data_IF_314571240184
#
_entry.id   IF_314571240184
#
_cell.length_a   1.000
_cell.length_b   1.000
_cell.length_c   1.000
_cell.angle_alpha   90.00
_cell.angle_beta   90.00
_cell.angle_gamma   90.00
#
_symmetry.space_group_name_H-M   'P 1'
#
loop_
_entity.id
_entity.type
_entity.pdbx_description
1 polymer ?
#
# COMPACT_ATOMS: atom_id res chain seq x y z
N UNK A 1 -32.00 -33.82 6.29
CA UNK A 1 -30.30 -33.44 7.09
C UNK A 1 -30.22 -32.01 6.33
N UNK A 2 -30.42 -30.84 7.17
CA UNK A 2 -30.09 -29.63 6.88
C UNK A 2 -28.60 -29.28 7.05
N UNK A 3 -27.51 -29.41 6.35
CA UNK A 3 -26.28 -29.01 6.34
C UNK A 3 -26.36 -27.38 6.59
N UNK A 4 -25.79 -27.28 8.01
CA UNK A 4 -25.88 -25.88 8.33
C UNK A 4 -25.19 -24.98 7.13
N UNK A 5 -25.64 -23.49 7.11
CA UNK A 5 -25.37 -22.13 6.03
C UNK A 5 -23.92 -21.95 6.76
N UNK A 6 -23.41 -22.23 7.78
CA UNK A 6 -22.19 -21.59 7.60
C UNK A 6 -21.27 -22.28 7.36
N UNK A 7 -21.11 -23.41 7.34
CA UNK A 7 -20.56 -24.73 6.97
C UNK A 7 -20.07 -24.75 5.45
N UNK A 8 -21.21 -23.83 4.90
CA UNK A 8 -20.93 -24.06 3.12
C UNK A 8 -20.46 -22.72 3.01
N UNK A 9 -20.91 -21.84 3.18
CA UNK A 9 -20.09 -20.54 3.48
C UNK A 9 -18.55 -20.94 3.92
N UNK A 10 -18.38 -21.28 5.05
CA UNK A 10 -17.03 -21.53 5.29
C UNK A 10 -16.14 -22.31 4.31
N UNK A 11 -16.56 -23.37 3.61
CA UNK A 11 -16.22 -24.31 2.45
C UNK A 11 -15.68 -23.26 1.37
N UNK A 12 -16.86 -22.42 1.07
CA UNK A 12 -16.74 -21.04 -0.35
C UNK A 12 -15.67 -20.27 0.37
N UNK A 13 -15.38 -19.51 1.53
CA UNK A 13 -14.19 -19.05 2.11
C UNK A 13 -12.56 -19.61 2.30
N UNK A 14 -12.95 -21.17 2.14
CA UNK A 14 -11.64 -21.68 1.88
C UNK A 14 -11.63 -22.36 0.34
N UNK A 15 -12.09 -22.04 -0.66
CA UNK A 15 -12.00 -22.73 -1.53
C UNK A 15 -11.93 -20.92 -2.57
N UNK A 16 -12.39 -19.84 -1.80
CA UNK A 16 -11.49 -18.38 -2.14
C UNK A 16 -10.47 -18.42 -1.69
N UNK A 17 -9.40 -19.14 -1.38
CA UNK A 17 -8.21 -18.68 -0.68
C UNK A 17 -8.07 -18.14 0.54
N UNK A 18 -9.35 -16.62 0.76
CA UNK A 18 -9.11 -16.39 2.23
C UNK A 18 -9.17 -16.95 3.07
N UNK A 19 -9.47 -18.53 3.60
CA UNK A 19 -9.51 -18.68 5.08
C UNK A 19 -7.97 -19.92 4.61
N UNK A 20 -6.94 -19.62 4.30
CA UNK A 20 -5.72 -20.49 3.86
C UNK A 20 -4.74 -20.35 5.34
N UNK A 21 -5.01 -21.42 6.19
CA UNK A 21 -4.00 -21.17 7.24
C UNK A 21 -2.84 -21.62 7.17
N UNK A 22 -2.24 -20.30 6.81
CA UNK A 22 -0.45 -20.41 6.67
C UNK A 22 0.29 -21.19 7.88
N UNK A 23 0.79 -22.08 7.56
CA UNK A 23 1.44 -23.33 8.72
C UNK A 23 2.79 -22.56 8.79
N UNK A 24 3.25 -21.43 9.17
CA UNK A 24 4.44 -20.92 9.23
C UNK A 24 4.76 -19.89 10.54
N UNK A 25 5.15 -20.79 11.36
CA UNK A 25 5.08 -20.00 13.20
C UNK A 25 5.92 -18.45 13.41
N UNK A 26 5.50 -17.60 13.78
CA UNK A 26 6.26 -16.94 14.01
C UNK A 26 6.99 -16.97 15.82
N UNK A 27 7.84 -16.02 15.87
CA UNK A 27 8.58 -16.03 16.84
C UNK A 27 8.23 -15.73 18.49
N UNK A 28 6.71 -14.87 17.58
CA UNK A 28 6.09 -13.97 18.68
C UNK A 28 4.88 -15.35 19.15
N UNK A 29 4.49 -16.07 18.16
CA UNK A 29 3.03 -17.13 18.20
C UNK A 29 2.08 -16.48 17.16
N UNK A 30 1.85 -15.25 17.23
CA UNK A 30 1.17 -14.62 16.60
C UNK A 30 0.92 -15.02 15.32
N UNK A 31 -0.42 -14.70 14.41
CA UNK A 31 -1.13 -14.80 13.00
C UNK A 31 -0.31 -13.76 12.10
N UNK A 32 1.04 -14.28 11.07
CA UNK A 32 1.68 -13.61 10.48
C UNK A 32 0.63 -12.51 9.01
N UNK A 33 -0.53 -12.74 9.28
CA UNK A 33 -1.74 -11.88 8.42
C UNK A 33 -2.43 -10.84 9.53
N UNK A 34 -2.10 -11.34 10.95
CA UNK A 34 -2.42 -9.78 11.96
C UNK A 34 -1.46 -9.37 12.71
N UNK A 35 -0.04 -9.15 12.12
CA UNK A 35 1.01 -8.49 12.07
C UNK A 35 1.52 -7.57 10.94
N UNK A 36 1.30 -8.03 9.68
CA UNK A 36 1.06 -7.40 8.59
C UNK A 36 -0.50 -6.43 8.57
N UNK A 37 -1.59 -6.68 9.02
CA UNK A 37 -3.09 -6.52 9.35
C UNK A 37 -2.38 -5.17 9.91
N UNK A 38 -1.96 -4.93 11.20
CA UNK A 38 -1.30 -4.33 12.54
C UNK A 38 -0.99 -3.06 12.18
N UNK A 39 0.14 -3.38 11.07
CA UNK A 39 1.34 -2.85 10.47
C UNK A 39 0.29 -1.63 9.44
N UNK A 40 -0.05 -2.05 8.88
CA UNK A 40 -1.09 -1.54 7.55
C UNK A 40 -1.63 -0.52 9.22
N UNK A 41 -2.63 -1.17 9.83
CA UNK A 41 -3.51 -0.22 10.82
C UNK A 41 -2.62 1.39 11.53
N UNK A 42 -1.39 0.49 11.79
CA UNK A 42 -0.60 1.36 12.54
C UNK A 42 -0.49 2.44 11.66
N UNK A 43 -0.08 2.15 10.25
CA UNK A 43 0.42 2.89 9.49
C UNK A 43 -0.43 4.34 9.03
N UNK A 44 -1.67 3.64 9.01
CA UNK A 44 -3.05 4.68 8.31
C UNK A 44 -3.18 5.25 9.93
N UNK A 45 -3.36 5.06 10.89
CA UNK A 45 -3.38 5.84 12.68
C UNK A 45 -2.36 7.01 12.49
N UNK A 46 -1.28 6.59 12.27
CA UNK A 46 -0.13 7.61 12.34
C UNK A 46 0.00 9.02 10.88
N UNK A 47 -1.01 8.05 9.88
CA UNK A 47 -1.10 9.15 9.04
C UNK A 47 -2.21 9.80 8.94
N UNK A 48 -3.17 9.44 9.51
CA UNK A 48 -4.14 10.14 10.11
C UNK A 48 -3.95 11.08 11.36
N UNK A 49 -3.37 10.86 11.71
CA UNK A 49 -2.93 11.99 13.53
C UNK A 49 -1.96 12.86 13.03
N UNK A 50 -0.64 12.63 11.55
CA UNK A 50 -0.31 13.47 10.95
C UNK A 50 -0.72 14.30 10.53
N UNK A 51 -1.91 13.96 9.52
CA UNK A 51 -2.89 14.63 8.79
C UNK A 51 -3.45 15.37 9.45
N UNK A 52 -4.38 15.12 11.02
CA UNK A 52 -4.80 15.94 11.53
C UNK A 52 -4.15 17.21 12.16
N UNK A 53 -2.55 16.85 12.61
CA UNK A 53 -1.84 18.09 13.22
C UNK A 53 -1.49 19.00 11.77
N UNK A 54 -1.20 18.54 10.57
CA UNK A 54 -1.17 19.72 9.91
C UNK A 54 -2.26 20.21 9.25
N UNK A 55 -3.55 19.86 9.29
CA UNK A 55 -4.86 20.57 9.03
C UNK A 55 -4.94 21.79 10.56
N UNK A 56 -4.74 21.49 11.38
CA UNK A 56 -4.73 21.72 12.77
C UNK A 56 -3.61 23.11 12.72
N UNK A 57 -2.18 22.73 12.17
CA UNK A 57 -0.84 23.92 12.09
C UNK A 57 -0.99 24.79 11.15
N UNK A 58 -0.86 24.12 9.86
CA UNK A 58 -0.92 25.09 8.83
C UNK A 58 -2.32 25.28 8.52
N UNK A 59 -2.13 26.74 7.56
CA UNK A 59 -3.56 27.81 6.92
C UNK A 59 -2.92 26.78 5.61
N UNK A 60 -3.88 26.98 4.24
CA UNK A 60 -4.35 26.69 3.09
C UNK A 60 -3.00 27.60 2.17
N UNK A 61 -1.51 27.02 2.59
CA UNK A 61 -0.84 27.21 1.99
C UNK A 61 -0.46 26.22 1.04
N UNK A 62 0.84 26.42 -0.02
CA UNK A 62 1.30 25.39 -0.87
C UNK A 62 1.86 24.18 -0.10
N UNK A 63 2.72 24.64 1.19
CA UNK A 63 3.37 24.17 2.42
C UNK A 63 2.64 23.05 2.68
N UNK A 64 1.13 23.22 2.98
CA UNK A 64 0.63 22.38 3.76
C UNK A 64 0.06 21.29 2.41
N UNK A 65 0.09 21.80 1.05
CA UNK A 65 -0.01 20.94 0.33
C UNK A 65 0.77 19.70 0.34
N UNK A 66 2.05 20.21 0.07
CA UNK A 66 3.24 19.23 -0.25
C UNK A 66 3.23 18.65 0.84
N UNK A 67 3.03 18.93 2.37
CA UNK A 67 3.62 17.66 3.13
C UNK A 67 1.84 16.61 2.90
N UNK A 68 0.81 17.11 3.07
CA UNK A 68 -0.63 16.22 2.88
C UNK A 68 0.17 15.22 1.43
N UNK A 69 0.24 15.94 0.47
CA UNK A 69 0.59 14.74 -0.69
C UNK A 69 2.11 13.80 -0.16
N UNK A 70 2.95 14.17 0.48
CA UNK A 70 4.31 13.30 0.93
C UNK A 70 3.32 12.58 2.24
N UNK A 71 2.59 12.79 3.45
CA UNK A 71 1.77 11.72 3.78
C UNK A 71 1.25 10.74 3.23
N UNK A 72 0.31 11.12 2.13
CA UNK A 72 -0.65 10.75 0.96
C UNK A 72 0.29 9.50 0.70
N UNK A 73 1.35 10.13 0.22
CA UNK A 73 2.36 8.85 -0.75
C UNK A 73 3.00 8.18 0.34
N UNK A 74 3.32 8.37 1.71
CA UNK A 74 4.09 7.62 2.41
C UNK A 74 2.95 6.28 3.09
N UNK A 75 1.30 7.26 3.32
CA UNK A 75 0.73 5.64 3.78
C UNK A 75 0.82 5.35 2.93
N UNK A 76 0.07 5.44 1.67
CA UNK A 76 0.28 4.49 0.01
C UNK A 76 1.02 3.59 0.35
N UNK A 77 1.96 4.34 0.13
CA UNK A 77 3.12 3.18 -0.63
C UNK A 77 3.62 2.59 0.62
N UNK A 78 3.64 2.29 2.06
CA UNK A 78 3.75 1.36 2.82
C UNK A 78 2.60 0.41 3.00
N UNK A 79 1.68 0.69 2.92
CA UNK A 79 0.37 -0.12 2.88
C UNK A 79 0.82 -0.96 1.49
N UNK A 80 1.11 -0.57 0.39
CA UNK A 80 1.23 -1.39 -0.74
C UNK A 80 2.58 -2.54 -0.17
N UNK A 81 3.80 -2.23 0.37
CA UNK A 81 4.54 -2.93 0.17
C UNK A 81 4.25 -3.61 1.12
N UNK A 82 3.29 -3.91 2.31
CA UNK A 82 3.07 -5.05 2.87
C UNK A 82 1.68 -5.69 2.32
N UNK A 83 1.07 -4.82 1.45
CA UNK A 83 0.06 -5.71 0.81
C UNK A 83 0.70 -6.75 -0.44
N UNK A 84 1.89 -6.77 -1.00
CA UNK A 84 2.67 -7.78 -1.53
C UNK A 84 2.81 -9.04 -0.68
N UNK A 85 3.00 -8.50 0.51
CA UNK A 85 3.47 -9.99 1.38
C UNK A 85 2.69 -10.45 1.76
N UNK A 86 1.08 -10.10 2.09
CA UNK A 86 0.01 -10.00 2.16
C UNK A 86 -0.47 -11.52 0.34
N UNK A 87 -0.60 -10.85 -0.38
CA UNK A 87 -0.23 -11.43 -1.42
C UNK A 87 0.14 -12.57 -1.91
N UNK A 88 1.56 -12.74 -1.47
CA UNK A 88 2.97 -13.55 -1.61
C UNK A 88 1.80 -14.75 -0.60
N UNK A 89 1.28 -14.48 0.43
CA UNK A 89 1.01 -15.81 1.71
C UNK A 89 -0.29 -15.94 1.17
N UNK A 90 -1.11 -15.00 1.17
CA UNK A 90 -2.62 -15.69 1.17
C UNK A 90 -3.28 -15.89 -0.11
N UNK A 91 -2.64 -15.46 -1.62
CA UNK A 91 -2.87 -15.46 -2.60
C UNK A 91 -3.72 -14.03 -2.78
N UNK A 92 -4.48 -13.86 -4.28
CA UNK A 92 -4.64 -12.57 -4.74
C UNK A 92 -5.90 -12.03 -4.05
N UNK A 93 -7.05 -12.79 -3.65
CA UNK A 93 -7.94 -12.97 -3.14
C UNK A 93 -7.79 -11.69 -2.10
N UNK A 94 -7.22 -12.22 -0.94
CA UNK A 94 -6.80 -11.67 0.36
C UNK A 94 -6.22 -10.29 -0.09
N UNK A 95 -5.22 -9.83 -0.85
CA UNK A 95 -4.73 -8.67 -1.79
C UNK A 95 -6.31 -7.82 -2.05
N UNK A 96 -6.58 -8.11 -2.85
CA UNK A 96 -8.08 -7.61 -3.43
C UNK A 96 -8.95 -7.03 -2.39
N UNK A 97 -9.34 -7.67 -1.70
CA UNK A 97 -10.02 -7.38 -0.74
C UNK A 97 -9.38 -6.36 0.38
N UNK A 98 -8.34 -6.61 0.52
CA UNK A 98 -7.34 -5.32 1.91
C UNK A 98 -6.94 -4.45 0.94
N UNK A 99 -7.24 -4.43 -0.20
CA UNK A 99 -6.83 -2.83 -1.17
C UNK A 99 -8.22 -2.08 -1.48
N UNK A 100 -9.32 -2.87 -1.28
CA UNK A 100 -10.48 -2.48 -1.72
C UNK A 100 -10.89 -1.66 -0.53
N UNK A 101 -10.53 -2.69 0.64
CA UNK A 101 -11.16 -1.43 2.16
C UNK A 101 -10.02 -0.48 1.76
N UNK A 102 -8.98 -0.75 1.94
CA UNK A 102 -7.91 0.76 2.07
C UNK A 102 -7.99 1.64 0.72
N UNK A 103 -8.64 1.61 -0.06
CA UNK A 103 -9.49 2.41 -1.68
C UNK A 103 -10.69 3.46 -0.67
N UNK A 104 -11.36 2.63 0.05
CA UNK A 104 -12.84 2.74 0.28
C UNK A 104 -12.18 4.03 1.91
N UNK A 105 -11.11 3.63 3.07
CA UNK A 105 -10.43 4.81 3.48
C UNK A 105 -9.99 5.63 2.77
N UNK A 106 -8.70 5.22 1.63
CA UNK A 106 -8.19 6.50 1.41
C UNK A 106 -9.31 7.70 0.86
N UNK A 107 -10.26 7.14 -0.09
CA UNK A 107 -11.48 7.88 -0.61
C UNK A 107 -12.16 8.99 0.26
N UNK A 108 -11.90 8.50 1.67
CA UNK A 108 -12.70 9.36 2.95
C UNK A 108 -11.92 10.44 3.60
N UNK A 109 -10.39 10.38 3.37
CA UNK A 109 -9.25 10.87 4.39
C UNK A 109 -8.29 11.30 3.73
N UNK A 110 -8.02 11.31 2.40
CA UNK A 110 -7.23 12.30 1.44
C UNK A 110 -7.53 13.41 1.05
N UNK A 111 -8.55 13.34 1.43
CA UNK A 111 -9.22 14.98 0.63
C UNK A 111 -8.41 15.38 -0.74
N UNK A 112 -7.85 16.38 -0.79
CA UNK A 112 -6.95 16.95 -1.92
C UNK A 112 -5.88 15.88 -2.63
N UNK A 113 -5.27 15.39 -1.51
CA UNK A 113 -4.07 14.92 -1.86
C UNK A 113 -4.34 13.55 -2.74
N UNK A 114 -3.08 13.21 -3.32
CA UNK A 114 -3.86 12.31 -4.59
C UNK A 114 -2.67 11.29 -4.94
N UNK A 115 -1.46 11.27 -4.02
CA UNK A 115 -0.39 10.42 -3.69
C UNK A 115 0.44 10.24 -4.60
N UNK A 116 -0.28 11.14 -6.74
CA UNK A 116 0.34 10.19 -7.62
C UNK A 116 0.79 11.67 -8.70
N UNK A 117 1.78 11.27 -9.45
CA UNK A 117 2.52 12.43 -10.15
C UNK A 117 1.71 12.47 -11.44
N UNK A 118 0.83 11.99 -11.78
CA UNK A 118 -0.14 12.33 -12.60
C UNK A 118 -1.19 13.34 -12.74
N UNK A 119 -1.99 13.51 -11.73
CA UNK A 119 -2.66 14.22 -11.35
C UNK A 119 -1.90 15.77 -11.51
N UNK A 120 -1.24 15.97 -10.93
CA UNK A 120 -0.51 17.53 -10.82
C UNK A 120 -0.12 17.68 -12.32
N UNK A 121 0.48 16.89 -12.96
CA UNK A 121 0.63 16.69 -13.97
C UNK A 121 -0.29 17.22 -15.19
N UNK A 122 -1.61 16.72 -15.38
CA UNK A 122 -2.44 16.79 -15.92
C UNK A 122 -3.13 18.44 -15.72
N UNK A 123 -3.29 18.45 -14.41
CA UNK A 123 -3.31 20.11 -13.66
C UNK A 123 -2.08 21.05 -14.66
N UNK A 124 -1.12 20.58 -15.29
CA UNK A 124 0.09 21.60 -15.57
C UNK A 124 -0.70 21.52 -17.17
N UNK A 125 -1.05 20.53 -17.60
CA UNK A 125 -1.64 20.39 -19.11
C UNK A 125 -2.83 21.21 -19.65
N UNK A 126 -3.81 21.24 -18.50
CA UNK A 126 -4.74 21.82 -18.76
C UNK A 126 -4.48 23.81 -18.41
N UNK A 127 -3.56 24.02 -17.26
CA UNK A 127 -3.12 25.25 -17.16
C UNK A 127 -3.65 25.76 -16.16
N UNK A 128 -3.79 25.20 -15.10
CA UNK A 128 -4.38 24.57 -13.77
C UNK A 128 -3.27 25.53 -12.76
N UNK A 129 -2.43 24.34 -13.17
CA UNK A 129 -1.56 25.14 -12.11
C UNK A 129 0.09 25.41 -12.47
N UNK A 130 0.78 26.30 -11.94
CA UNK A 130 1.91 26.03 -12.70
C UNK A 130 3.47 25.14 -12.61
N UNK A 131 4.00 25.25 -13.60
CA UNK A 131 5.24 24.47 -13.72
C UNK A 131 6.17 24.07 -12.48
N UNK A 132 6.40 24.99 -11.79
CA UNK A 132 7.49 25.05 -10.26
C UNK A 132 6.55 24.58 -9.47
N UNK A 133 4.88 24.74 -8.99
CA UNK A 133 4.10 23.75 -8.18
C UNK A 133 3.98 22.70 -8.70
N UNK A 134 4.01 22.02 -9.42
CA UNK A 134 3.94 21.18 -10.07
C UNK A 134 5.31 20.19 -9.90
N UNK A 135 6.30 21.04 -9.86
CA UNK A 135 7.59 19.92 -9.97
C UNK A 135 8.00 19.96 -8.25
N UNK A 136 7.22 20.86 -7.11
CA UNK A 136 7.88 20.98 -6.00
C UNK A 136 6.50 19.38 -5.31
N UNK A 137 5.27 19.19 -5.79
CA UNK A 137 4.70 18.08 -5.47
C UNK A 137 5.08 16.67 -5.96
N UNK A 138 5.40 17.04 -7.35
CA UNK A 138 5.95 15.60 -7.39
C UNK A 138 7.72 15.12 -6.86
N UNK A 139 8.15 16.24 -6.56
CA UNK A 139 9.33 16.16 -5.60
C UNK A 139 9.07 16.28 -3.76
N UNK A 140 7.63 16.26 -3.57
CA UNK A 140 6.94 15.72 -2.00
C UNK A 140 6.95 14.12 -2.27
N UNK A 141 5.96 13.91 -3.27
CA UNK A 141 5.72 12.45 -3.67
C UNK A 141 6.96 11.64 -3.92
N UNK A 142 7.75 11.97 -4.44
CA UNK A 142 9.30 11.32 -4.93
C UNK A 142 9.55 11.02 -3.35
N UNK A 143 10.14 12.12 -2.28
CA UNK A 143 10.76 12.24 -1.04
C UNK A 143 9.64 11.34 0.03
N UNK A 144 8.54 11.13 0.00
CA UNK A 144 7.21 10.46 0.32
C UNK A 144 7.92 8.88 0.20
N UNK A 145 7.86 8.15 -1.06
CA UNK A 145 8.47 7.11 -1.39
C UNK A 145 9.79 6.87 -1.13
N UNK A 146 11.05 7.28 -0.71
CA UNK A 146 12.18 7.44 -0.43
C UNK A 146 11.89 6.96 0.90
N UNK A 147 11.34 8.11 1.57
CA UNK A 147 11.52 8.06 3.51
C UNK A 147 10.58 6.34 3.60
N UNK A 148 9.59 6.28 2.40
CA UNK A 148 8.82 5.29 2.85
C UNK A 148 9.68 3.16 2.87
N UNK A 149 10.54 3.77 1.77
CA UNK A 149 11.09 2.47 1.51
C UNK A 149 12.12 2.18 2.70
N UNK A 150 12.82 2.82 3.16
CA UNK A 150 14.04 2.74 4.60
C UNK A 150 12.82 2.56 5.68
N UNK A 151 11.60 3.43 5.98
CA UNK A 151 10.83 2.83 6.90
C UNK A 151 10.65 1.34 7.30
N UNK A 152 10.02 1.28 5.65
CA UNK A 152 9.61 -0.53 5.61
C UNK A 152 10.57 -1.79 5.51
N UNK A 153 12.20 -1.09 4.93
CA UNK A 153 13.33 -1.52 5.47
C UNK A 153 13.62 -1.84 7.03
N UNK A 154 13.35 -0.89 7.71
CA UNK A 154 13.54 -1.17 9.30
C UNK A 154 12.64 -2.10 9.72
N UNK A 155 11.49 -2.23 9.39
CA UNK A 155 10.21 -3.01 9.74
C UNK A 155 10.95 -4.31 9.22
N UNK A 156 10.89 -4.39 8.43
CA UNK A 156 11.64 -5.85 7.62
C UNK A 156 12.32 -6.12 8.56
N UNK A 157 13.37 -5.51 8.29
CA UNK A 157 14.60 -5.91 9.35
C UNK A 157 14.67 -6.09 10.76
N UNK A 158 13.52 -5.82 11.33
CA UNK A 158 13.40 -7.01 12.70
C UNK A 158 12.83 -7.93 12.43
N UNK A 159 12.61 -9.09 11.43
CA UNK A 159 12.53 -9.89 11.16
C UNK A 159 10.86 -10.79 12.43
N UNK A 160 10.33 -9.95 12.35
CA UNK A 160 9.49 -10.24 13.26
C UNK A 160 8.81 -11.56 13.03
N UNK A 161 8.42 -11.86 11.65
CA UNK A 161 7.80 -12.94 10.98
C UNK A 161 8.67 -13.46 9.97
N UNK A 162 8.56 -14.72 9.74
CA UNK A 162 9.17 -16.10 8.91
C UNK A 162 9.09 -15.32 7.25
N UNK A 163 8.23 -14.36 6.96
CA UNK A 163 8.05 -14.06 5.96
C UNK A 163 8.23 -12.37 5.55
N UNK A 164 9.37 -12.31 6.47
CA UNK A 164 9.77 -10.49 6.30
C UNK A 164 11.27 -10.63 6.18
N UNK A 165 11.82 -12.02 6.15
CA UNK A 165 12.91 -13.00 6.14
C UNK A 165 13.90 -12.78 4.84
N UNK A 166 14.69 -11.98 4.59
CA UNK A 166 15.84 -11.88 4.05
C UNK A 166 14.94 -10.48 3.02
N UNK A 167 13.92 -10.13 2.99
CA UNK A 167 12.69 -9.12 2.06
C UNK A 167 13.44 -7.73 2.27
N UNK A 168 14.23 -7.49 3.60
CA UNK A 168 14.85 -6.21 4.01
C UNK A 168 15.96 -5.78 3.20
N UNK A 169 16.66 -6.58 2.55
CA UNK A 169 18.08 -6.30 1.44
C UNK A 169 17.61 -7.00 -0.82
N UNK A 170 16.22 -7.08 -0.41
CA UNK A 170 15.87 -7.29 -1.27
C UNK A 170 16.06 -6.34 -2.43
N UNK A 171 16.28 -6.31 -3.44
CA UNK A 171 16.25 -4.41 -4.73
C UNK A 171 14.91 -4.22 -4.82
N UNK A 172 14.51 -3.21 -4.62
CA UNK A 172 13.02 -2.94 -5.01
C UNK A 172 12.55 -3.14 -6.40
N UNK A 173 11.98 -4.26 -6.68
CA UNK A 173 11.44 -4.62 -8.09
C UNK A 173 10.01 -4.31 -8.05
N UNK A 174 9.41 -3.37 -9.17
CA UNK A 174 8.10 -3.63 -9.23
C UNK A 174 7.08 -5.34 -10.15
N UNK A 175 6.25 -5.28 -8.89
CA UNK A 175 5.64 -6.82 -9.47
C UNK A 175 5.34 -6.91 -10.92
N UNK A 176 4.82 -5.96 -11.30
CA UNK A 176 4.93 -5.93 -12.85
C UNK A 176 6.06 -5.52 -13.60
N UNK A 177 6.45 -6.31 -14.30
CA UNK A 177 7.17 -6.79 -15.14
C UNK A 177 7.11 -7.20 -16.95
N UNK A 178 6.93 -5.91 -17.06
CA UNK A 178 6.52 -5.71 -18.65
C UNK A 178 7.51 -6.21 -19.28
N UNK A 179 8.08 -7.00 -20.52
CA UNK A 179 9.45 -7.06 -21.21
C UNK A 179 9.13 -6.22 -22.29
N UNK A 180 10.11 -5.17 -22.76
CA UNK A 180 9.89 -3.84 -23.45
C UNK A 180 9.52 -4.02 -24.74
N UNK A 181 9.92 -5.19 -25.38
CA UNK A 181 9.77 -6.06 -26.43
C UNK A 181 8.60 -6.73 -27.05
N UNK A 182 7.61 -7.23 -25.53
CA UNK A 182 6.80 -8.29 -25.94
C UNK A 182 5.48 -7.28 -26.18
N UNK A 183 5.55 -6.86 -27.50
CA UNK A 183 4.43 -6.69 -28.40
C UNK A 183 3.99 -7.54 -29.34
N UNK A 184 5.32 -8.42 -29.55
CA UNK A 184 5.69 -9.07 -30.56
C UNK A 184 5.13 -10.80 -30.30
N UNK A 185 3.80 -11.30 -30.80
CA UNK A 185 4.09 -12.54 -30.73
C UNK A 185 3.94 -13.78 -29.86
N UNK A 186 2.61 -13.53 -29.51
CA UNK A 186 2.09 -15.25 -29.10
C UNK A 186 1.98 -15.90 -30.68
N UNK A 187 3.22 -16.80 -30.72
CA UNK A 187 3.05 -18.19 -31.26
C UNK A 187 4.16 -18.45 -31.23
N UNK A 188 3.95 -20.17 -30.89
CA UNK A 188 4.58 -21.27 -31.18
C UNK A 188 5.69 -21.74 -29.99
N UNK A 189 5.85 -22.72 -29.29
CA UNK A 189 5.30 -24.36 -29.42
C UNK A 189 4.71 -24.31 -28.30
#
# INVERSE_FOLDING_TARGET
MSVSLPRKIWRVFKSMGVVGWSKKKNLLGANPMFISSAFILLTLALASLLRKTVHKTLSDNLIKVLLLEFLATLELCAACFELIIVADNWGIEAYALSLFLLTIYWSSCWGNASACPYIPMEELVEGSKNLSTVGLIVLSQILGGLVTFRYVQLFWAMELVETHRGKAFEDCAADLHVNKFCSQIKKKK
#
